data_IF_790709385415
#
_entry.id   IF_790709385415
#
_cell.length_a   1.000
_cell.length_b   1.000
_cell.length_c   1.000
_cell.angle_alpha   90.00
_cell.angle_beta   90.00
_cell.angle_gamma   90.00
#
_symmetry.space_group_name_H-M   'P 1'
#
loop_
_entity.id
_entity.type
_entity.pdbx_description
1 polymer ?
#
# COMPACT_ATOMS: atom_id res chain seq x y z
N UNK A 1 7.91 -21.51 26.78
CA UNK A 1 7.74 -21.44 27.93
C UNK A 1 6.90 -19.97 28.01
N UNK A 2 5.52 -20.28 28.84
CA UNK A 2 4.65 -19.55 29.52
C UNK A 2 5.46 -18.23 30.14
N UNK A 3 5.33 -16.66 29.40
CA UNK A 3 5.89 -15.37 30.13
C UNK A 3 4.49 -15.20 31.28
N UNK A 4 4.87 -15.61 32.45
CA UNK A 4 4.00 -15.39 33.47
C UNK A 4 3.79 -13.86 33.73
N UNK A 5 2.56 -13.28 33.86
CA UNK A 5 1.85 -11.84 34.29
C UNK A 5 2.24 -11.27 34.77
N UNK A 6 3.69 -10.86 35.51
CA UNK A 6 4.24 -10.12 36.32
C UNK A 6 3.28 -8.57 36.22
N UNK A 7 2.68 -8.47 37.48
CA UNK A 7 1.79 -7.21 37.35
C UNK A 7 2.54 -6.26 38.32
N UNK A 8 2.44 -4.82 37.47
CA UNK A 8 3.54 -3.93 37.56
C UNK A 8 3.15 -3.62 39.40
N UNK A 9 4.47 -3.91 39.69
CA UNK A 9 4.16 -3.78 41.52
C UNK A 9 4.70 -2.19 41.72
N UNK A 10 5.86 -1.95 41.12
CA UNK A 10 6.87 -1.23 41.55
C UNK A 10 6.18 0.84 40.55
N UNK A 11 6.76 1.84 41.56
CA UNK A 11 5.74 3.15 41.39
C UNK A 11 7.40 3.81 41.18
N UNK A 12 7.90 4.18 40.24
CA UNK A 12 8.96 5.23 39.99
C UNK A 12 8.42 7.06 40.24
N UNK A 13 8.29 7.51 41.69
CA UNK A 13 7.96 8.66 41.28
C UNK A 13 9.72 10.03 40.84
N UNK A 14 8.80 10.59 40.11
CA UNK A 14 9.66 11.70 39.52
C UNK A 14 8.99 12.61 39.24
N UNK A 15 10.03 13.80 39.71
CA UNK A 15 9.54 15.32 40.01
C UNK A 15 10.28 16.20 38.62
N UNK A 16 9.44 16.23 37.85
CA UNK A 16 10.07 17.30 36.81
C UNK A 16 9.18 18.92 36.84
N UNK A 17 10.36 19.73 36.28
CA UNK A 17 9.70 21.00 36.06
C UNK A 17 8.98 21.54 35.12
N UNK A 18 8.11 22.75 35.28
CA UNK A 18 7.56 22.67 34.21
C UNK A 18 7.99 22.54 32.78
N UNK A 19 8.97 23.29 32.20
CA UNK A 19 9.76 22.81 31.10
C UNK A 19 10.00 21.38 30.92
N UNK A 20 10.71 20.83 31.86
CA UNK A 20 10.34 19.56 31.58
C UNK A 20 9.65 18.28 31.13
N UNK A 21 8.58 18.69 31.68
CA UNK A 21 7.05 18.27 31.45
C UNK A 21 6.63 18.41 29.98
N UNK A 22 7.09 19.65 29.59
CA UNK A 22 6.28 19.91 28.62
C UNK A 22 6.90 19.55 27.35
N UNK A 23 8.40 19.13 27.28
CA UNK A 23 9.44 18.82 26.37
C UNK A 23 8.69 17.05 26.37
N UNK A 24 8.45 16.59 27.22
CA UNK A 24 7.91 15.15 27.72
C UNK A 24 6.88 15.30 27.09
N UNK A 25 6.11 16.20 27.20
CA UNK A 25 4.46 16.05 26.90
C UNK A 25 4.43 16.36 24.92
N UNK A 26 5.32 17.55 24.73
CA UNK A 26 5.33 17.38 23.22
C UNK A 26 6.14 15.94 22.49
N UNK A 27 6.90 15.43 22.98
CA UNK A 27 7.52 14.01 22.61
C UNK A 27 5.86 13.13 22.12
N UNK A 28 5.88 13.05 23.37
CA UNK A 28 4.43 11.79 23.40
C UNK A 28 3.38 12.10 22.35
N UNK A 29 3.03 13.70 22.51
CA UNK A 29 1.83 13.88 21.59
C UNK A 29 2.54 13.64 20.02
N UNK A 30 3.80 13.29 20.13
CA UNK A 30 4.26 13.22 19.06
C UNK A 30 4.37 11.54 18.30
N UNK A 31 4.10 10.84 19.95
CA UNK A 31 4.51 9.16 19.51
C UNK A 31 2.89 8.67 19.43
N UNK A 32 3.42 7.14 19.00
CA UNK A 32 2.43 6.83 19.00
C UNK A 32 1.29 5.61 20.43
N UNK A 33 1.98 6.49 21.23
CA UNK A 33 1.41 5.86 22.58
C UNK A 33 0.19 6.93 23.15
N UNK A 34 -0.87 5.87 23.72
CA UNK A 34 -2.25 6.06 24.15
C UNK A 34 -2.17 7.00 25.47
N UNK A 35 -1.29 6.32 26.41
CA UNK A 35 -0.51 6.47 27.61
C UNK A 35 0.71 7.40 27.55
N UNK A 36 1.14 8.37 28.43
CA UNK A 36 1.97 9.19 29.08
C UNK A 36 2.92 8.02 29.61
N UNK A 37 2.49 6.97 30.61
CA UNK A 37 3.05 5.65 31.56
C UNK A 37 3.92 4.64 30.16
N UNK A 38 3.19 4.79 29.16
CA UNK A 38 3.88 3.47 28.04
C UNK A 38 4.77 4.49 26.84
N UNK A 39 4.47 5.64 26.99
CA UNK A 39 5.95 6.71 26.53
C UNK A 39 7.01 6.81 27.04
N UNK A 40 6.74 7.17 28.53
CA UNK A 40 8.09 6.80 29.48
C UNK A 40 8.81 5.83 29.71
N UNK A 41 7.88 4.79 29.93
CA UNK A 41 8.10 3.40 29.58
C UNK A 41 9.28 2.78 28.44
N UNK A 42 8.86 3.20 27.11
CA UNK A 42 9.38 2.63 25.84
C UNK A 42 10.71 3.49 25.92
N UNK A 43 10.43 4.73 26.43
CA UNK A 43 11.69 5.57 26.31
C UNK A 43 12.67 4.87 27.47
N UNK A 44 12.27 4.79 28.74
CA UNK A 44 13.53 4.12 29.82
C UNK A 44 13.95 2.57 29.16
N UNK A 45 12.94 1.65 28.50
CA UNK A 45 13.73 0.38 28.21
C UNK A 45 13.85 0.37 26.93
N UNK A 46 14.28 1.86 26.40
CA UNK A 46 14.69 0.92 24.56
C UNK A 46 13.96 0.66 23.46
N UNK A 47 12.85 -0.10 24.35
CA UNK A 47 11.95 -0.20 23.38
C UNK A 47 11.35 0.55 21.95
N UNK A 48 12.10 0.14 20.62
CA UNK A 48 11.33 0.68 19.63
C UNK A 48 10.20 1.50 19.47
N UNK A 49 9.88 2.69 19.26
CA UNK A 49 8.58 3.48 19.42
C UNK A 49 8.86 2.84 17.68
N UNK A 50 8.02 1.89 17.03
CA UNK A 50 7.94 1.66 15.98
C UNK A 50 6.72 2.82 15.59
N UNK A 51 7.18 3.97 14.89
CA UNK A 51 6.79 5.22 14.56
C UNK A 51 6.20 4.19 12.96
N UNK A 52 5.10 4.20 13.20
CA UNK A 52 3.62 3.65 12.44
C UNK A 52 3.64 5.00 11.55
N UNK A 53 4.98 5.22 10.73
CA UNK A 53 5.36 6.10 9.46
C UNK A 53 3.93 5.47 8.49
N UNK A 54 2.81 6.06 8.76
CA UNK A 54 1.71 5.20 7.85
C UNK A 54 1.45 6.68 6.97
N UNK A 55 2.29 6.73 5.86
CA UNK A 55 2.35 8.19 5.09
C UNK A 55 1.42 8.11 4.00
N UNK A 56 0.17 8.78 4.84
CA UNK A 56 -0.77 9.46 3.86
C UNK A 56 -1.02 9.23 2.44
N UNK A 57 0.07 9.90 1.94
CA UNK A 57 0.71 10.27 0.62
C UNK A 57 0.90 8.49 -0.13
N UNK A 58 1.27 7.72 0.50
CA UNK A 58 1.37 6.63 -0.05
C UNK A 58 -0.20 5.48 -0.15
N UNK A 59 -0.41 6.09 1.28
CA UNK A 59 -1.94 5.46 0.92
C UNK A 59 -2.65 5.80 -0.15
N UNK A 60 -2.72 7.22 -0.18
CA UNK A 60 -3.57 7.75 -1.15
C UNK A 60 -2.94 7.29 -2.84
N UNK A 61 -2.08 7.00 -3.10
CA UNK A 61 -1.01 6.83 -4.11
C UNK A 61 -1.57 5.11 -4.45
N UNK A 62 -1.53 4.68 -3.24
CA UNK A 62 -2.23 2.97 -3.15
C UNK A 62 -3.25 2.82 -3.86
N UNK A 63 -4.47 3.95 -3.47
CA UNK A 63 -5.46 3.90 -3.87
C UNK A 63 -6.02 4.12 -5.11
N UNK A 64 -4.86 5.29 -5.89
CA UNK A 64 -5.34 5.87 -6.84
C UNK A 64 -4.82 4.32 -8.26
N UNK A 65 -3.32 3.73 -7.96
CA UNK A 65 -3.00 2.53 -8.74
C UNK A 65 -3.79 1.55 -8.25
N UNK A 66 -4.61 1.12 -7.33
CA UNK A 66 -5.84 -0.01 -7.72
C UNK A 66 -7.14 0.64 -8.35
N UNK A 67 -7.44 1.85 -8.47
CA UNK A 67 -8.11 2.00 -9.55
C UNK A 67 -7.77 1.88 -10.51
N UNK A 68 -6.60 2.29 -11.41
CA UNK A 68 -6.37 2.27 -12.20
C UNK A 68 -5.72 0.73 -12.95
N UNK A 69 -5.65 0.15 -12.15
CA UNK A 69 -5.46 -1.64 -12.41
C UNK A 69 -6.71 -2.15 -12.85
N UNK A 70 -7.82 -1.28 -12.09
CA UNK A 70 -9.16 -2.22 -12.25
C UNK A 70 -9.86 -1.52 -13.76
N UNK A 71 -9.38 -0.17 -14.23
CA UNK A 71 -9.86 0.56 -15.33
C UNK A 71 -9.00 -0.10 -16.08
N UNK A 72 -7.63 -0.34 -16.22
CA UNK A 72 -6.67 -1.35 -17.22
C UNK A 72 -7.81 -2.82 -17.67
N UNK A 73 -7.99 -3.55 -16.60
CA UNK A 73 -8.60 -4.53 -16.37
C UNK A 73 -9.94 -4.37 -17.67
N UNK A 74 -10.88 -3.03 -17.00
CA UNK A 74 -11.96 -3.34 -18.13
C UNK A 74 -11.77 -2.54 -19.30
N UNK A 75 -10.78 -2.30 -19.81
CA UNK A 75 -10.29 -1.87 -21.01
C UNK A 75 -9.91 -3.24 -21.44
N UNK A 76 -9.08 -4.40 -20.94
CA UNK A 76 -8.62 -5.40 -21.52
C UNK A 76 -9.98 -5.85 -22.23
N UNK A 77 -11.24 -6.17 -20.93
CA UNK A 77 -11.96 -6.63 -21.44
C UNK A 77 -12.87 -6.28 -22.60
N UNK A 78 -12.84 -5.06 -22.50
CA UNK A 78 -14.17 -4.30 -23.96
C UNK A 78 -13.05 -4.33 -25.25
N UNK A 79 -11.96 -4.87 -25.09
CA UNK A 79 -11.34 -4.75 -26.23
C UNK A 79 -10.90 -5.79 -26.99
N UNK A 80 -10.85 -6.93 -25.38
CA UNK A 80 -11.12 -8.59 -25.98
C UNK A 80 -12.52 -9.25 -26.70
N UNK A 81 -13.70 -8.12 -26.12
CA UNK A 81 -14.66 -8.51 -26.93
C UNK A 81 -15.15 -7.88 -28.62
N UNK A 82 -14.38 -6.88 -28.69
CA UNK A 82 -14.17 -5.75 -30.09
C UNK A 82 -13.70 -6.62 -31.04
N UNK A 83 -12.24 -7.28 -30.35
CA UNK A 83 -11.34 -8.47 -31.08
C UNK A 83 -12.29 -9.59 -31.64
N UNK A 84 -13.30 -10.29 -30.87
CA UNK A 84 -14.12 -11.08 -31.19
C UNK A 84 -15.22 -10.82 -31.55
N UNK A 85 -15.79 -9.65 -31.86
CA UNK A 85 -16.66 -9.24 -32.70
C UNK A 85 -16.37 -8.98 -33.83
N UNK A 86 -15.15 -9.00 -33.95
CA UNK A 86 -14.47 -8.29 -35.68
C UNK A 86 -14.29 -9.81 -36.41
N UNK A 87 -13.45 -10.35 -35.57
CA UNK A 87 -13.26 -12.10 -36.03
C UNK A 87 -14.81 -12.73 -36.32
N UNK A 88 -15.97 -12.39 -36.12
CA UNK A 88 -17.39 -12.82 -36.16
C UNK A 88 -17.71 -12.55 -37.48
N UNK A 89 -17.49 -11.12 -37.65
CA UNK A 89 -17.66 -10.47 -39.31
C UNK A 89 -17.01 -10.85 -40.50
N UNK A 90 -16.33 -11.73 -40.61
CA UNK A 90 -14.69 -11.80 -41.53
C UNK A 90 -15.75 -12.22 -42.77
N UNK A 91 -15.39 -11.70 -43.99
CA UNK A 91 -16.16 -11.65 -45.02
C UNK A 91 -14.36 -10.69 -46.42
N UNK A 92 -13.91 -10.23 -45.94
CA UNK A 92 -13.32 -9.59 -47.01
C UNK A 92 -11.74 -9.80 -46.47
N UNK A 93 -10.71 -10.44 -48.00
CA UNK A 93 -9.42 -10.32 -47.70
C UNK A 93 -8.75 -9.60 -47.21
N UNK A 94 -8.87 -7.96 -46.91
CA UNK A 94 -7.87 -7.13 -46.47
C UNK A 94 -8.30 -6.75 -44.85
N UNK A 95 -9.90 -7.61 -44.24
CA UNK A 95 -9.68 -7.32 -42.76
C UNK A 95 -8.82 -8.39 -42.40
N UNK A 96 -8.14 -9.45 -43.07
CA UNK A 96 -7.59 -10.23 -42.33
C UNK A 96 -5.43 -10.07 -41.85
N UNK A 97 -5.29 -9.03 -43.17
CA UNK A 97 -3.79 -8.60 -42.73
C UNK A 97 -4.41 -7.62 -41.45
N UNK A 98 -5.54 -6.63 -41.73
CA UNK A 98 -5.47 -5.73 -40.47
C UNK A 98 -5.82 -6.32 -38.95
N UNK A 99 -6.67 -7.65 -39.12
CA UNK A 99 -6.53 -8.30 -38.05
C UNK A 99 -5.52 -8.91 -37.62
N UNK A 100 -4.08 -9.30 -38.73
CA UNK A 100 -3.17 -10.11 -38.07
C UNK A 100 -2.10 -9.10 -37.16
N UNK A 101 -2.23 -7.89 -37.59
CA UNK A 101 -1.83 -6.63 -36.99
C UNK A 101 -2.08 -6.05 -35.67
N UNK A 102 -3.40 -5.82 -35.73
CA UNK A 102 -3.76 -5.58 -34.71
C UNK A 102 -3.36 -6.95 -33.81
N UNK A 103 -3.44 -8.26 -33.87
CA UNK A 103 -3.65 -8.84 -32.95
C UNK A 103 -1.76 -9.36 -32.35
N UNK A 104 -1.12 -8.74 -33.07
CA UNK A 104 0.03 -8.08 -32.49
C UNK A 104 0.54 -7.28 -31.74
N UNK A 105 -0.29 -5.48 -31.77
CA UNK A 105 -0.24 -4.84 -31.09
C UNK A 105 -1.06 -5.36 -29.95
N UNK A 106 -2.19 -6.00 -29.84
CA UNK A 106 -2.91 -6.61 -28.76
C UNK A 106 -1.74 -6.99 -27.95
N UNK A 107 -0.84 -8.46 -28.53
CA UNK A 107 -0.10 -8.93 -27.21
C UNK A 107 0.68 -7.83 -26.92
N UNK A 108 1.32 -6.35 -27.72
CA UNK A 108 2.34 -6.31 -26.97
C UNK A 108 1.43 -5.03 -25.75
N UNK A 109 0.46 -4.73 -26.27
CA UNK A 109 -0.34 -3.47 -25.11
C UNK A 109 -1.07 -4.51 -23.75
N UNK A 110 -1.30 -5.68 -24.12
CA UNK A 110 -1.28 -6.62 -22.48
C UNK A 110 0.11 -7.30 -21.96
N UNK A 111 0.85 -7.22 -22.52
CA UNK A 111 2.25 -7.81 -21.76
C UNK A 111 2.70 -6.54 -21.24
N UNK A 112 2.28 -4.98 -21.98
CA UNK A 112 2.56 -3.97 -21.57
C UNK A 112 1.69 -3.50 -19.67
N UNK A 113 0.62 -3.74 -19.96
CA UNK A 113 -0.61 -4.39 -18.93
C UNK A 113 -0.16 -4.90 -17.81
N UNK A 114 0.30 -5.88 -17.76
CA UNK A 114 0.79 -7.26 -17.32
C UNK A 114 2.03 -6.82 -16.39
N UNK A 115 2.41 -6.05 -16.98
CA UNK A 115 3.93 -5.07 -16.22
C UNK A 115 3.42 -4.17 -15.40
N UNK A 116 2.45 -3.39 -15.26
CA UNK A 116 2.00 -2.62 -15.13
C UNK A 116 0.97 -3.04 -13.47
N UNK A 117 0.42 -4.00 -13.94
CA UNK A 117 -0.26 -4.80 -12.74
C UNK A 117 0.91 -5.36 -11.58
N UNK A 118 1.64 -6.05 -12.24
CA UNK A 118 3.06 -6.46 -11.36
C UNK A 118 3.70 -5.89 -10.75
N UNK A 119 3.58 -4.13 -11.13
CA UNK A 119 4.72 -3.33 -10.67
C UNK A 119 3.51 -2.33 -9.44
N UNK A 120 2.33 -2.35 -9.66
CA UNK A 120 1.07 -2.31 -8.75
C UNK A 120 1.43 -3.08 -7.85
N UNK A 121 1.40 -4.18 -7.73
CA UNK A 121 1.88 -5.40 -6.87
C UNK A 121 2.65 -5.31 -5.82
N UNK A 122 3.77 -4.75 -6.39
CA UNK A 122 5.26 -4.98 -5.60
C UNK A 122 5.00 -3.94 -5.24
N UNK A 123 4.50 -2.83 -5.66
CA UNK A 123 4.10 -1.53 -4.30
C UNK A 123 3.13 -1.60 -3.37
N UNK A 124 2.03 -2.79 -3.60
CA UNK A 124 1.10 -3.16 -2.62
C UNK A 124 1.59 -4.18 -1.39
N UNK A 125 2.99 -5.14 -1.97
CA UNK A 125 3.52 -5.84 -0.86
C UNK A 125 4.31 -5.30 -0.27
N UNK A 126 5.22 -3.85 -0.52
CA UNK A 126 5.86 -2.93 0.25
C UNK A 126 5.26 -1.97 0.99
N UNK A 127 4.02 -1.86 0.62
CA UNK A 127 3.03 -1.32 1.67
C UNK A 127 2.37 -2.08 3.04
N UNK A 128 2.13 -3.34 2.28
CA UNK A 128 1.68 -3.98 3.38
C UNK A 128 2.80 -4.39 4.76
N UNK A 129 4.25 -4.38 3.92
CA UNK A 129 5.21 -4.45 5.41
C UNK A 129 5.20 -3.53 6.49
#
# INVERSE_FOLDING_TARGET
MEQENENRSRIIGLRLTASEYGEVEKKWKKSNCRKLSDYVRRLLFGRPMVSSYRNRSMDEAMAELMLLRKELNAIGVNFNQAVHRLHTLDHLPQMQAWLTAFERDKSVLFGKMDEVVLSVEKMAALWLQ
#
